data_IF_067074671640
#
_entry.id   IF_067074671640
#
_cell.length_a   1.000
_cell.length_b   1.000
_cell.length_c   1.000
_cell.angle_alpha   90.00
_cell.angle_beta   90.00
_cell.angle_gamma   90.00
#
_symmetry.space_group_name_H-M   'P 1'
#
loop_
_entity.id
_entity.type
_entity.pdbx_description
1 polymer ?
#
# COMPACT_ATOMS: atom_id res chain seq x y z
N UNK A 1 -11.96 3.19 -9.28
CA UNK A 1 -11.14 4.08 -8.26
C UNK A 1 -10.20 5.56 -8.66
N UNK A 2 -9.78 6.05 -7.80
CA UNK A 2 -9.18 7.40 -8.32
C UNK A 2 -7.80 7.34 -8.79
N UNK A 3 -7.16 7.94 -9.76
CA UNK A 3 -6.50 7.78 -10.22
C UNK A 3 -4.67 7.72 -9.51
N UNK A 4 -4.23 6.91 -9.92
CA UNK A 4 -2.80 6.83 -9.17
C UNK A 4 -2.18 7.91 -9.02
N UNK A 5 -1.42 8.51 -8.16
CA UNK A 5 -0.61 9.57 -7.48
C UNK A 5 1.41 9.19 -8.08
N UNK A 6 1.96 10.41 -8.60
CA UNK A 6 2.88 9.97 -8.69
C UNK A 6 3.66 10.07 -7.48
N UNK A 7 4.60 9.48 -7.21
CA UNK A 7 5.30 9.08 -5.42
C UNK A 7 6.52 10.63 -5.59
N UNK A 8 6.69 10.93 -4.75
CA UNK A 8 8.10 11.44 -4.67
C UNK A 8 8.90 10.95 -4.52
N UNK A 9 10.18 11.50 -5.15
CA UNK A 9 11.75 10.80 -5.45
C UNK A 9 12.19 10.24 -4.29
N UNK A 10 12.59 8.69 -4.42
CA UNK A 10 13.35 7.65 -3.63
C UNK A 10 14.78 7.17 -4.08
N UNK A 11 15.53 7.20 -3.72
CA UNK A 11 16.86 6.84 -4.48
C UNK A 11 16.73 5.08 -4.11
N UNK A 12 17.03 4.02 -5.18
CA UNK A 12 16.77 3.05 -5.09
C UNK A 12 17.38 1.64 -3.92
N UNK A 13 18.73 2.62 -3.34
CA UNK A 13 19.35 1.81 -2.46
C UNK A 13 18.79 2.46 -1.02
N UNK A 14 17.72 3.85 -0.87
CA UNK A 14 17.15 4.52 0.27
C UNK A 14 18.00 4.84 1.30
N UNK A 15 19.49 4.61 1.09
CA UNK A 15 19.84 4.86 2.68
C UNK A 15 20.30 6.57 3.00
N UNK A 16 20.44 7.11 1.82
CA UNK A 16 20.92 8.54 2.02
C UNK A 16 19.36 9.61 2.60
N UNK A 17 17.96 8.54 2.02
CA UNK A 17 16.60 10.01 2.54
C UNK A 17 16.03 9.04 3.91
N UNK A 18 16.39 8.06 4.27
CA UNK A 18 15.65 7.46 5.02
C UNK A 18 14.65 8.10 6.15
N UNK A 19 13.64 8.00 5.99
CA UNK A 19 12.15 8.69 6.62
C UNK A 19 11.59 9.93 5.46
N UNK A 20 12.17 10.49 4.59
CA UNK A 20 11.21 11.29 3.40
C UNK A 20 10.40 10.86 3.13
N UNK A 21 9.32 11.58 3.16
CA UNK A 21 8.06 11.02 3.08
C UNK A 21 7.72 11.46 1.35
N UNK A 22 7.25 10.47 0.69
CA UNK A 22 7.29 10.46 -0.62
C UNK A 22 5.33 10.42 -1.32
N UNK A 23 4.71 9.80 -0.21
CA UNK A 23 3.30 9.93 -0.56
C UNK A 23 2.20 9.92 0.97
N UNK A 24 1.59 10.75 1.13
CA UNK A 24 0.52 11.07 2.19
C UNK A 24 -0.90 10.64 1.75
N UNK A 25 -1.34 10.14 2.54
CA UNK A 25 -3.50 9.91 2.47
C UNK A 25 -3.94 9.93 3.66
N UNK A 26 -4.92 10.21 3.79
CA UNK A 26 -5.78 10.59 5.33
C UNK A 26 -6.33 8.88 5.07
N UNK A 27 -6.95 8.44 6.23
CA UNK A 27 -7.41 7.72 6.33
C UNK A 27 -7.66 6.79 8.11
N UNK A 28 -8.44 5.95 7.81
CA UNK A 28 -8.92 5.57 9.69
C UNK A 28 -10.29 6.20 9.91
N UNK A 29 -10.37 5.88 10.81
CA UNK A 29 -10.12 5.14 11.94
C UNK A 29 -10.36 3.65 11.79
N UNK A 30 -9.26 2.93 12.09
CA UNK A 30 -8.99 1.58 12.16
C UNK A 30 -9.51 0.46 12.89
N UNK A 31 -10.48 -0.56 13.06
CA UNK A 31 -10.43 -1.28 14.25
C UNK A 31 -11.91 -0.87 15.08
N UNK A 32 -12.09 -1.53 15.52
CA UNK A 32 -13.21 -0.91 16.82
C UNK A 32 -12.83 0.14 18.19
N UNK A 33 -13.64 0.96 18.09
CA UNK A 33 -13.31 2.43 19.18
C UNK A 33 -12.65 2.05 19.93
N UNK A 34 -12.74 1.08 20.66
CA UNK A 34 -12.06 0.38 22.26
C UNK A 34 -10.60 0.28 21.83
N UNK A 35 -9.88 -0.04 20.76
CA UNK A 35 -8.70 -0.77 20.44
C UNK A 35 -8.74 -0.17 18.77
N UNK A 36 -8.78 0.96 18.28
CA UNK A 36 -8.53 1.77 17.09
C UNK A 36 -7.05 2.25 16.93
N UNK A 37 -6.57 2.21 15.26
CA UNK A 37 -6.01 3.15 15.13
C UNK A 37 -6.64 4.42 14.60
N UNK A 38 -6.65 5.55 15.39
CA UNK A 38 -7.16 6.77 14.84
C UNK A 38 -7.02 6.89 13.68
N UNK A 39 -8.04 8.36 13.24
CA UNK A 39 -8.11 8.62 11.97
C UNK A 39 -6.80 9.51 11.97
N UNK A 40 -6.24 9.89 11.01
CA UNK A 40 -5.08 10.98 10.35
C UNK A 40 -4.22 10.56 9.15
N UNK A 41 -3.03 11.06 9.13
CA UNK A 41 -2.36 11.20 7.98
C UNK A 41 -1.45 10.29 8.17
N UNK A 42 -1.42 9.01 6.82
CA UNK A 42 -0.97 8.10 6.36
C UNK A 42 0.16 8.20 5.55
N UNK A 43 1.62 7.94 6.22
CA UNK A 43 2.57 8.71 4.92
C UNK A 43 3.09 7.29 4.31
N UNK A 44 3.98 7.45 3.40
CA UNK A 44 4.81 6.24 2.64
C UNK A 44 5.91 7.11 2.74
N UNK A 45 7.11 6.58 3.12
CA UNK A 45 8.24 7.28 3.50
C UNK A 45 9.44 6.41 2.65
N UNK A 46 10.59 7.05 2.21
CA UNK A 46 12.03 6.10 1.99
C UNK A 46 12.13 5.39 3.41
N UNK A 47 12.62 4.10 2.86
CA UNK A 47 13.13 3.10 3.55
C UNK A 47 13.76 2.35 4.24
N UNK A 48 13.96 1.76 4.80
CA UNK A 48 15.24 0.31 4.74
C UNK A 48 14.72 -0.67 4.12
N UNK A 49 15.77 -1.84 4.02
CA UNK A 49 15.33 -3.34 3.89
C UNK A 49 14.16 -4.02 4.11
N UNK A 50 13.73 -3.22 5.60
CA UNK A 50 12.72 -4.00 6.70
C UNK A 50 11.63 -3.09 6.54
N UNK A 51 11.47 -2.10 5.93
CA UNK A 51 10.16 -1.10 5.99
C UNK A 51 9.72 -0.06 4.76
N UNK A 52 8.89 0.48 4.59
CA UNK A 52 8.98 1.58 3.98
C UNK A 52 8.98 1.00 2.15
N UNK A 53 9.13 2.26 1.49
CA UNK A 53 9.59 2.34 -0.15
C UNK A 53 10.49 1.28 -0.51
N UNK A 54 11.72 1.05 0.38
CA UNK A 54 12.86 0.16 -0.32
C UNK A 54 12.19 -1.03 0.04
N UNK A 55 11.77 -1.52 1.38
CA UNK A 55 11.24 -2.56 1.34
C UNK A 55 10.01 -3.25 0.34
N UNK A 56 9.65 -2.43 -0.02
CA UNK A 56 8.48 -2.87 -1.30
C UNK A 56 8.94 -3.15 -2.74
N UNK A 57 9.93 -2.28 -2.94
CA UNK A 57 10.72 -2.36 -4.05
C UNK A 57 11.17 -3.42 -3.96
N UNK A 58 12.17 -4.20 -2.71
CA UNK A 58 13.16 -4.94 -2.80
C UNK A 58 12.47 -6.22 -2.50
N UNK A 59 11.16 -6.58 -1.72
CA UNK A 59 11.13 -7.63 -1.49
C UNK A 59 9.32 -7.97 -2.55
N UNK A 60 8.61 -6.84 -3.03
CA UNK A 60 7.63 -6.89 -3.36
C UNK A 60 7.10 -6.19 -4.90
N UNK A 61 8.52 -5.82 -5.03
CA UNK A 61 8.55 -5.10 -6.82
C UNK A 61 8.39 -5.98 -7.77
N UNK A 62 8.68 -7.31 -8.00
CA UNK A 62 8.71 -8.30 -8.60
C UNK A 62 6.94 -8.43 -8.42
N UNK A 63 5.92 -8.69 -7.60
CA UNK A 63 4.68 -9.26 -7.64
C UNK A 63 4.11 -7.82 -8.18
N UNK A 64 4.61 -6.87 -7.88
CA UNK A 64 3.76 -5.77 -8.26
C UNK A 64 3.93 -5.71 -9.58
N UNK A 65 5.19 -5.52 -10.10
CA UNK A 65 5.46 -5.77 -11.65
C UNK A 65 4.59 -6.83 -12.24
N UNK A 66 4.33 -8.11 -11.93
CA UNK A 66 3.71 -8.91 -12.62
C UNK A 66 2.00 -8.26 -12.43
N UNK A 67 1.48 -7.81 -11.72
CA UNK A 67 0.37 -6.75 -12.11
C UNK A 67 0.06 -6.15 -13.19
N UNK A 68 1.62 -5.14 -13.12
CA UNK A 68 1.56 -4.03 -13.77
C UNK A 68 1.81 -4.71 -15.39
N UNK A 69 2.29 -5.38 -15.88
CA UNK A 69 2.26 -5.93 -16.64
C UNK A 69 0.73 -6.27 -17.21
N UNK A 70 -0.10 -6.95 -16.83
CA UNK A 70 -1.60 -7.67 -16.99
C UNK A 70 -1.93 -5.80 -17.74
N UNK A 71 -1.62 -4.90 -17.10
CA UNK A 71 -2.29 -3.36 -17.83
C UNK A 71 -1.78 -2.80 -18.42
N UNK A 72 -0.11 -2.84 -18.62
CA UNK A 72 0.61 -2.28 -19.23
C UNK A 72 0.71 -0.91 -18.46
N UNK A 73 1.34 -0.89 -17.47
CA UNK A 73 1.71 0.52 -16.82
C UNK A 73 2.73 0.02 -15.64
N UNK A 74 3.04 1.44 -14.82
CA UNK A 74 4.31 1.73 -14.00
C UNK A 74 3.70 0.50 -12.68
N UNK A 75 4.33 0.00 -11.88
CA UNK A 75 4.00 -0.74 -11.33
C UNK A 75 4.10 -0.14 -9.65
N UNK A 76 4.50 1.24 -9.81
CA UNK A 76 4.14 2.09 -8.86
C UNK A 76 2.64 2.73 -8.69
N UNK A 77 1.88 2.35 -10.14
CA UNK A 77 0.83 2.72 -10.27
C UNK A 77 -0.05 1.59 -9.88
N UNK A 78 -0.17 0.65 -9.88
CA UNK A 78 -1.04 -0.30 -8.72
C UNK A 78 -0.76 -0.30 -7.63
N UNK A 79 0.88 -0.28 -7.34
CA UNK A 79 0.62 -0.02 -5.68
C UNK A 79 -0.02 0.66 -5.39
N UNK A 80 0.55 2.51 -5.99
CA UNK A 80 -0.32 3.67 -5.15
C UNK A 80 -1.77 3.14 -5.29
N UNK A 81 -2.50 2.38 -6.35
CA UNK A 81 -4.05 2.05 -6.36
C UNK A 81 -4.49 1.18 -5.31
N UNK A 82 -3.22 0.25 -4.63
CA UNK A 82 -3.59 -0.53 -3.65
C UNK A 82 -3.67 0.27 -2.35
N UNK A 83 -2.51 0.72 -2.31
CA UNK A 83 -2.35 1.66 -0.95
C UNK A 83 -3.75 2.40 -0.77
N UNK A 84 -4.10 3.43 -1.73
CA UNK A 84 -4.86 4.54 -1.49
C UNK A 84 -6.14 3.97 -1.17
N UNK A 85 -6.33 2.28 -1.90
CA UNK A 85 -8.31 1.84 -1.50
C UNK A 85 -7.80 1.41 -0.39
N UNK A 86 -6.64 0.35 0.39
CA UNK A 86 -6.59 -0.17 1.65
C UNK A 86 -6.27 1.13 2.55
N UNK A 87 -6.01 2.09 2.24
CA UNK A 87 -5.77 3.02 3.92
C UNK A 87 -7.23 4.35 3.18
N UNK A 88 -8.18 4.47 2.45
CA UNK A 88 -9.22 5.16 2.48
C UNK A 88 -10.55 4.61 2.72
N UNK A 89 -10.37 2.97 2.05
CA UNK A 89 -11.69 2.91 2.36
C UNK A 89 -11.08 0.87 2.50
N UNK A 90 -10.71 0.21 3.36
CA UNK A 90 -10.42 -1.03 3.74
C UNK A 90 -11.36 -1.80 3.62
N UNK A 91 -11.50 -2.87 2.90
CA UNK A 91 -12.48 -4.15 3.43
C UNK A 91 -12.53 -4.81 4.50
N UNK A 92 -11.34 -4.75 5.09
CA UNK A 92 -10.63 -5.67 6.57
C UNK A 92 -9.97 -4.72 6.99
N UNK A 93 -9.87 -4.96 8.45
CA UNK A 93 -8.82 -3.79 9.49
C UNK A 93 -8.59 -4.93 10.28
N UNK A 94 -7.33 -5.64 10.92
CA UNK A 94 -6.78 -6.14 11.95
C UNK A 94 -6.34 -5.01 12.73
N UNK A 95 -5.93 -5.35 14.15
CA UNK A 95 -4.47 -5.12 14.88
C UNK A 95 -3.51 -6.47 14.47
N UNK A 96 -2.44 -5.76 14.59
CA UNK A 96 -1.16 -6.88 14.81
C UNK A 96 0.00 -6.21 16.20
N UNK A 97 0.60 -7.59 16.21
CA UNK A 97 2.01 -7.69 17.10
C UNK A 97 2.55 -6.39 16.86
N UNK A 98 3.05 -6.03 18.08
CA UNK A 98 3.83 -4.65 18.00
C UNK A 98 3.68 -3.41 17.86
N UNK A 99 2.18 -2.98 18.00
CA UNK A 99 1.32 -1.75 17.42
C UNK A 99 1.45 -1.34 16.25
N UNK A 100 1.01 -2.21 15.46
CA UNK A 100 0.90 -2.35 13.84
C UNK A 100 -0.95 -2.66 13.77
N UNK A 101 -0.29 -2.47 12.24
CA UNK A 101 -2.10 -2.33 11.86
C UNK A 101 -2.23 -2.54 10.54
N UNK A 102 -2.94 -4.28 10.33
CA UNK A 102 -3.64 -4.43 8.73
C UNK A 102 -4.33 -3.73 8.12
N UNK A 103 -4.18 -3.11 7.39
CA UNK A 103 -5.59 -2.81 6.51
C UNK A 103 -5.02 -3.58 5.11
N UNK A 104 -6.46 -4.45 4.39
CA UNK A 104 -6.63 -4.86 3.08
C UNK A 104 -8.17 -4.88 2.18
N UNK A 105 -7.75 -4.74 0.91
CA UNK A 105 -8.75 -4.39 0.22
C UNK A 105 -8.84 -5.12 -1.12
N UNK A 106 -9.23 -6.07 -2.36
CA UNK A 106 -9.07 -5.98 -3.41
C UNK A 106 -8.93 -5.06 -4.29
N UNK A 107 -7.81 -4.71 -5.01
CA UNK A 107 -8.06 -4.08 -6.53
C UNK A 107 -8.52 -4.80 -7.36
N UNK A 108 -9.07 -3.97 -8.35
CA UNK A 108 -9.21 -4.99 -9.92
C UNK A 108 -8.49 -4.00 -10.82
N UNK A 109 -7.84 -4.77 -11.52
CA UNK A 109 -6.94 -5.10 -12.35
C UNK A 109 -7.73 -4.40 -14.14
N UNK A 110 -7.48 -3.60 -14.86
CA UNK A 110 -8.78 -3.51 -16.13
C UNK A 110 -7.52 -3.07 -17.42
N UNK A 111 -8.11 -4.12 -18.35
CA UNK A 111 -7.92 -3.67 -19.47
C UNK A 111 -8.14 -2.49 -19.98
N UNK A 112 -7.03 -1.53 -20.45
CA UNK A 112 -7.22 0.24 -20.88
C UNK A 112 -7.76 0.54 -22.05
N UNK A 113 -7.94 -0.31 -22.81
CA UNK A 113 -8.44 -0.61 -24.04
C UNK A 113 -10.12 -0.60 -23.96
N UNK A 114 -10.57 -2.07 -23.31
CA UNK A 114 -11.66 -2.00 -23.42
C UNK A 114 -12.52 -1.92 -21.88
N UNK A 115 -11.51 -1.52 -21.05
CA UNK A 115 -12.32 -0.84 -19.68
C UNK A 115 -12.78 -2.37 -18.22
N UNK A 116 -12.86 -3.20 -19.33
CA UNK A 116 -12.53 -4.76 -19.05
C UNK A 116 -12.08 -5.22 -17.70
N UNK A 117 -12.88 -5.72 -16.08
CA UNK A 117 -12.07 -6.02 -15.41
C UNK A 117 -11.24 -7.59 -15.92
N UNK A 118 -10.11 -7.72 -15.81
CA UNK A 118 -9.17 -8.75 -16.18
C UNK A 118 -8.43 -9.68 -14.90
N UNK A 119 -8.40 -8.85 -13.52
CA UNK A 119 -8.03 -9.71 -12.94
C UNK A 119 -8.44 -9.06 -11.11
N UNK A 120 -9.10 -9.72 -10.48
CA UNK A 120 -9.08 -8.76 -9.08
C UNK A 120 -7.65 -9.91 -8.54
N UNK A 121 -7.50 -8.91 -7.56
CA UNK A 121 -6.19 -8.96 -6.54
C UNK A 121 -6.04 -8.42 -5.39
N UNK A 122 -6.45 -9.43 -4.21
CA UNK A 122 -6.12 -9.02 -2.53
C UNK A 122 -4.94 -7.96 -2.37
N UNK A 123 -4.72 -7.19 -1.80
CA UNK A 123 -3.91 -6.16 -1.50
C UNK A 123 -3.70 -6.12 0.21
N UNK A 124 -2.75 -6.02 1.01
CA UNK A 124 -2.62 -5.69 2.24
C UNK A 124 -1.06 -4.81 2.51
N UNK A 125 -1.63 -3.57 3.24
CA UNK A 125 -0.72 -2.76 3.65
C UNK A 125 -0.78 -3.07 5.31
N UNK A 126 0.52 -2.92 6.09
CA UNK A 126 0.84 -3.34 7.50
C UNK A 126 1.32 -1.31 7.86
N UNK A 127 0.38 -1.34 8.58
CA UNK A 127 0.86 0.15 9.36
C UNK A 127 1.35 0.07 10.21
N UNK A 128 1.98 1.33 11.26
CA UNK A 128 2.49 1.34 12.30
C UNK A 128 1.73 2.20 13.21
N UNK A 129 1.12 2.34 14.45
CA UNK A 129 0.42 3.08 15.58
C UNK A 129 0.58 4.15 14.87
N UNK A 130 2.29 4.79 14.35
CA UNK A 130 2.45 6.48 14.16
C UNK A 130 1.87 6.94 12.43
N UNK A 131 1.09 6.11 11.88
CA UNK A 131 0.41 6.63 10.77
C UNK A 131 1.92 6.27 9.27
N UNK A 132 2.44 5.20 10.06
CA UNK A 132 3.70 4.99 9.12
C UNK A 132 2.92 3.93 7.98
N UNK A 133 3.44 3.56 6.58
CA UNK A 133 3.27 2.57 5.66
C UNK A 133 4.57 1.45 6.07
N UNK A 134 4.67 0.35 6.76
CA UNK A 134 5.94 -0.40 7.08
C UNK A 134 6.10 -1.34 5.09
N UNK A 135 4.74 -1.76 4.89
CA UNK A 135 4.96 -2.32 3.65
C UNK A 135 3.55 -2.63 3.09
N UNK A 136 3.66 -2.37 1.54
CA UNK A 136 2.37 -3.01 0.57
C UNK A 136 2.34 -3.90 -0.09
N UNK A 137 1.44 -5.28 -0.40
CA UNK A 137 2.30 -6.67 -1.07
C UNK A 137 1.07 -6.97 -1.74
N UNK A 138 0.85 -7.50 -2.92
CA UNK A 138 0.04 -8.64 -3.24
C UNK A 138 -0.29 -9.48 -2.34
N UNK A 139 -1.51 -10.12 -2.35
CA UNK A 139 -1.76 -11.16 -1.59
C UNK A 139 -3.29 -12.08 -2.04
N UNK A 140 -2.99 -13.27 -1.66
CA UNK A 140 -4.67 -14.02 -1.49
C UNK A 140 -5.56 -13.94 -0.42
N UNK A 141 -4.99 -13.45 1.13
CA UNK A 141 -5.30 -13.53 1.85
C UNK A 141 -5.55 -12.11 2.44
N UNK A 142 -6.90 -11.80 3.21
CA UNK A 142 -7.21 -10.87 3.93
C UNK A 142 -6.57 -9.77 5.46
N UNK A 143 -6.72 -9.41 5.86
CA UNK A 143 -6.36 -8.90 7.42
C UNK A 143 -7.00 -10.22 8.09
N UNK A 144 -5.93 -10.71 8.94
CA UNK A 144 -6.59 -11.42 9.97
C UNK A 144 -5.69 -11.05 11.31
#
# INVERSE_FOLDING_TARGET
>A
MPDPAVWGACPQDGAKDIGKVIRTWHGGPYGPPENQLGAGDITLKCGTENVGFRHIVNRHGPQWQTLADIEGRDWRDIADMALTKNITNPDQTAPQDGGKWCVSSEIYLVNKDSGEVVKTKRTRTILTDKHEVLTTFPTDDGCN
#
